data_IF_771362486300
#
_entry.id   IF_771362486300
#
_cell.length_a   1.000
_cell.length_b   1.000
_cell.length_c   1.000
_cell.angle_alpha   90.00
_cell.angle_beta   90.00
_cell.angle_gamma   90.00
#
_symmetry.space_group_name_H-M   'P 1'
#
loop_
_entity.id
_entity.type
_entity.pdbx_description
1 polymer ?
#
# COMPACT_ATOMS: atom_id res chain seq x y z
N UNK A 1 -39.56 -11.08 6.09
CA UNK A 1 -38.72 -9.53 6.02
C UNK A 1 -37.98 -9.81 7.59
N UNK A 2 -37.09 -9.80 8.12
CA UNK A 2 -36.23 -9.44 8.79
C UNK A 2 -35.25 -8.75 8.31
N UNK A 3 -35.39 -7.17 8.85
CA UNK A 3 -34.43 -6.30 8.57
C UNK A 3 -32.90 -6.49 9.27
N UNK A 4 -32.07 -6.76 8.09
CA UNK A 4 -30.53 -7.06 8.52
C UNK A 4 -30.37 -5.62 8.80
N UNK A 5 -30.60 -4.23 9.72
CA UNK A 5 -30.04 -3.50 9.99
C UNK A 5 -28.76 -3.79 11.24
N UNK A 6 -27.45 -4.52 10.72
CA UNK A 6 -25.93 -4.60 11.91
C UNK A 6 -26.11 -2.89 12.18
N UNK A 7 -26.01 -3.14 13.18
CA UNK A 7 -25.19 -2.22 14.32
C UNK A 7 -23.55 -1.76 13.60
N UNK A 8 -24.02 -0.21 12.70
CA UNK A 8 -23.00 0.21 12.43
C UNK A 8 -21.73 0.95 13.16
N UNK A 9 -22.28 1.28 14.34
CA UNK A 9 -21.90 1.74 15.52
C UNK A 9 -21.25 0.56 16.38
N UNK A 10 -19.60 1.05 16.15
CA UNK A 10 -18.70 0.56 17.32
C UNK A 10 -17.54 -0.78 16.12
N UNK A 11 -17.81 -0.55 14.74
CA UNK A 11 -16.93 -1.10 14.29
C UNK A 11 -15.89 -0.55 13.25
N UNK A 12 -14.42 -0.92 13.93
CA UNK A 12 -12.89 -0.14 12.90
C UNK A 12 -12.97 -0.37 11.74
N UNK A 13 -12.68 0.47 11.46
CA UNK A 13 -12.80 0.96 9.64
C UNK A 13 -10.97 1.54 9.31
N UNK A 14 -10.75 0.33 8.13
CA UNK A 14 -9.09 0.13 7.74
C UNK A 14 -9.27 0.97 6.77
N UNK A 15 -8.88 1.80 6.25
CA UNK A 15 -8.48 2.52 4.79
C UNK A 15 -7.22 1.81 4.23
N UNK A 16 -7.37 1.06 3.02
CA UNK A 16 -5.88 1.00 2.32
C UNK A 16 -5.82 1.76 1.26
N UNK A 17 -5.06 2.52 1.26
CA UNK A 17 -4.59 3.82 0.37
C UNK A 17 -3.67 2.84 -1.11
N UNK A 18 -4.20 2.75 -2.09
CA UNK A 18 -3.54 1.87 -2.96
C UNK A 18 -3.69 0.26 -3.03
N UNK A 19 -4.98 0.19 -2.77
CA UNK A 19 -5.48 -1.61 -2.55
C UNK A 19 -5.52 -2.49 -3.69
N UNK A 20 -5.28 -1.97 -4.70
CA UNK A 20 -5.17 -2.32 -6.07
C UNK A 20 -3.86 -2.60 -6.13
N UNK A 21 -3.41 -3.88 -7.13
CA UNK A 21 -2.02 -3.85 -7.73
C UNK A 21 -2.34 -3.69 -9.54
N UNK A 22 -1.17 -3.21 -10.37
CA UNK A 22 -1.82 -3.22 -11.72
C UNK A 22 -1.83 -4.74 -12.33
N UNK A 23 -2.00 -6.10 -11.46
CA UNK A 23 -2.55 -6.86 -11.81
C UNK A 23 -4.04 -7.40 -11.51
N UNK A 24 -4.22 -6.75 -10.77
CA UNK A 24 -5.82 -6.79 -10.26
C UNK A 24 -6.99 -6.40 -11.35
N UNK A 25 -6.43 -5.11 -12.71
CA UNK A 25 -7.17 -4.89 -13.71
C UNK A 25 -7.71 -6.03 -14.18
N UNK A 26 -9.45 -6.21 -15.43
CA UNK A 26 -10.27 -6.82 -15.26
C UNK A 26 -8.87 -7.81 -16.96
N UNK A 27 -8.32 -7.21 -16.88
CA UNK A 27 -7.60 -8.41 -18.18
C UNK A 27 -6.45 -8.78 -17.70
N UNK A 28 -5.64 -9.75 -18.17
CA UNK A 28 -4.59 -10.58 -18.19
C UNK A 28 -3.51 -9.03 -18.47
N UNK A 29 -2.55 -8.67 -17.24
CA UNK A 29 -1.49 -7.51 -17.29
C UNK A 29 0.03 -8.73 -17.71
N UNK A 30 0.04 -8.45 -19.00
CA UNK A 30 1.29 -9.41 -19.60
C UNK A 30 2.94 -8.74 -19.73
N UNK A 31 2.64 -7.55 -19.02
CA UNK A 31 3.76 -6.29 -19.07
C UNK A 31 5.09 -6.60 -17.73
N UNK A 32 6.14 -6.59 -17.88
CA UNK A 32 7.19 -6.76 -17.08
C UNK A 32 7.71 -5.35 -17.22
N UNK A 33 8.66 -4.69 -16.00
CA UNK A 33 10.10 -3.83 -16.85
C UNK A 33 10.31 -3.97 -18.04
N UNK A 34 10.59 -2.90 -18.55
CA UNK A 34 10.86 -2.43 -19.84
C UNK A 34 9.97 -3.00 -21.09
N UNK A 35 9.21 -3.51 -20.74
CA UNK A 35 7.41 -4.06 -21.49
C UNK A 35 7.67 -5.49 -22.04
N UNK A 36 8.36 -6.34 -21.32
CA UNK A 36 8.80 -7.68 -21.76
C UNK A 36 6.85 -8.11 -21.39
N UNK A 37 6.56 -8.98 -22.10
CA UNK A 37 5.05 -9.52 -22.29
C UNK A 37 5.18 -10.88 -20.96
N UNK A 38 4.31 -11.31 -20.45
CA UNK A 38 4.11 -12.41 -20.02
C UNK A 38 2.60 -13.33 -20.24
N UNK A 39 2.51 -14.30 -19.87
CA UNK A 39 1.18 -14.54 -19.81
C UNK A 39 0.63 -15.29 -18.29
N UNK A 40 0.05 -14.99 -17.70
CA UNK A 40 -0.41 -14.91 -16.40
C UNK A 40 -1.77 -15.64 -16.07
N UNK A 41 -2.25 -16.40 -17.35
CA UNK A 41 -3.58 -16.88 -17.64
C UNK A 41 -3.47 -18.31 -15.94
N UNK A 42 -2.77 -18.75 -16.14
CA UNK A 42 -2.53 -20.27 -15.23
C UNK A 42 -2.25 -19.91 -13.94
N UNK A 43 -2.00 -18.86 -13.08
CA UNK A 43 -1.41 -17.91 -12.21
C UNK A 43 -2.57 -17.72 -11.43
N UNK A 44 -2.80 -18.71 -9.94
CA UNK A 44 -3.79 -18.34 -9.38
C UNK A 44 -4.41 -16.76 -8.97
N UNK A 45 -5.46 -16.45 -8.76
CA UNK A 45 -6.04 -15.13 -8.96
C UNK A 45 -5.40 -14.08 -7.54
N UNK A 46 -4.87 -15.10 -6.43
CA UNK A 46 -4.48 -14.45 -5.02
C UNK A 46 -2.83 -13.75 -5.34
N UNK A 47 -1.99 -14.16 -6.39
CA UNK A 47 -0.82 -13.94 -6.72
C UNK A 47 -1.15 -12.74 -7.51
N UNK A 48 -2.19 -11.87 -7.76
CA UNK A 48 -2.45 -10.39 -8.54
C UNK A 48 -3.10 -9.58 -7.34
N UNK A 49 -3.31 -9.93 -6.13
CA UNK A 49 -3.38 -8.88 -4.68
C UNK A 49 -2.45 -8.00 -4.64
N UNK A 50 -1.50 -8.66 -4.58
CA UNK A 50 -0.24 -7.56 -4.25
C UNK A 50 -0.32 -7.61 -2.58
N UNK A 51 0.41 -6.69 -2.56
CA UNK A 51 0.63 -6.15 -0.92
C UNK A 51 -0.94 -5.33 -0.47
N UNK A 52 -1.29 -4.63 -0.91
CA UNK A 52 -2.29 -3.48 -0.64
C UNK A 52 -3.34 -4.42 -0.94
N UNK A 53 -3.87 -5.53 -1.39
CA UNK A 53 -5.13 -6.46 -1.27
C UNK A 53 -4.50 -7.32 -0.40
N UNK A 54 -3.77 -8.27 -0.06
CA UNK A 54 -3.41 -8.83 1.36
C UNK A 54 -3.18 -8.18 2.50
N UNK A 55 -2.91 -6.63 2.81
CA UNK A 55 -3.55 -5.65 3.71
C UNK A 55 -5.12 -5.99 4.10
N UNK A 56 -5.77 -5.54 2.98
CA UNK A 56 -6.85 -4.91 2.99
C UNK A 56 -7.53 -6.69 3.55
N UNK A 57 -7.40 -8.06 2.54
CA UNK A 57 -8.25 -9.12 3.22
C UNK A 57 -7.48 -9.07 4.94
N UNK A 58 -6.37 -9.17 5.21
CA UNK A 58 -5.98 -9.63 6.45
C UNK A 58 -7.17 -8.32 7.71
N UNK A 59 -6.85 -6.99 7.52
CA UNK A 59 -8.11 -6.41 8.18
C UNK A 59 -9.61 -6.88 8.31
N UNK A 60 -9.80 -7.46 6.92
CA UNK A 60 -11.54 -7.68 6.69
C UNK A 60 -11.42 -9.05 7.59
N UNK A 61 -10.40 -9.94 7.36
CA UNK A 61 -10.57 -11.26 8.37
C UNK A 61 -10.36 -10.93 9.80
N UNK A 62 -9.71 -9.75 10.59
CA UNK A 62 -9.95 -9.26 11.41
C UNK A 62 -11.28 -8.59 12.01
N UNK A 63 -12.42 -8.44 11.04
CA UNK A 63 -13.52 -7.56 11.37
C UNK A 63 -13.46 -6.57 11.31
N UNK A 64 -12.48 -5.49 10.29
CA UNK A 64 -12.83 -4.40 10.24
C UNK A 64 -13.51 -4.41 8.91
N UNK A 65 -14.37 -3.03 8.68
CA UNK A 65 -14.65 -2.37 7.31
C UNK A 65 -13.42 -1.84 6.73
N UNK A 66 -13.37 -2.55 5.85
CA UNK A 66 -12.38 -2.02 4.70
C UNK A 66 -12.61 -1.26 3.63
N UNK A 67 -11.84 -0.16 3.56
CA UNK A 67 -12.53 0.53 2.53
C UNK A 67 -10.98 0.91 1.50
N UNK A 68 -11.49 -0.06 0.57
CA UNK A 68 -10.47 -0.47 -1.17
C UNK A 68 -10.09 1.32 -1.61
N UNK A 69 -9.02 1.80 -1.57
CA UNK A 69 -8.85 3.11 -2.44
C UNK A 69 -7.94 2.43 -3.95
N UNK A 70 -8.75 2.94 -4.67
CA UNK A 70 -8.24 2.74 -6.16
C UNK A 70 -8.50 3.81 -6.94
N UNK A 71 -7.77 4.19 -8.49
CA UNK A 71 -8.05 5.09 -9.13
C UNK A 71 -9.47 5.21 -9.80
N UNK A 72 -10.03 3.88 -10.56
CA UNK A 72 -10.73 3.54 -11.00
C UNK A 72 -11.66 2.33 -10.14
N UNK A 73 -12.64 2.59 -9.72
CA UNK A 73 -13.37 0.93 -8.91
C UNK A 73 -13.59 -0.27 -9.64
N UNK A 74 -13.62 -0.42 -10.65
CA UNK A 74 -13.60 -1.47 -11.50
C UNK A 74 -12.71 -2.52 -10.80
N UNK A 75 -11.22 -1.18 -10.74
CA UNK A 75 -9.89 -2.43 -10.63
C UNK A 75 -10.33 -3.21 -8.90
N UNK A 76 -10.93 -2.80 -8.47
CA UNK A 76 -11.15 -3.14 -7.10
C UNK A 76 -12.57 -4.41 -7.00
N UNK A 77 -12.89 -4.65 -8.04
CA UNK A 77 -14.27 -5.21 -8.30
C UNK A 77 -13.62 -6.82 -7.34
N UNK A 78 -12.65 -7.38 -7.99
CA UNK A 78 -12.45 -8.90 -7.77
C UNK A 78 -11.60 -8.67 -6.51
N UNK A 79 -11.06 -7.72 -5.68
CA UNK A 79 -10.67 -8.36 -4.15
C UNK A 79 -12.18 -7.81 -3.71
N UNK A 80 -12.49 -6.77 -3.89
CA UNK A 80 -13.88 -6.79 -2.71
C UNK A 80 -14.69 -7.74 -3.13
N UNK A 81 -15.45 -8.45 -4.09
CA UNK A 81 -15.77 -9.70 -4.39
C UNK A 81 -14.93 -11.05 -3.53
N UNK A 82 -13.93 -11.06 -3.23
CA UNK A 82 -13.20 -12.11 -2.69
C UNK A 82 -12.91 -12.11 -1.35
N UNK A 83 -12.97 -10.36 -0.37
CA UNK A 83 -13.29 -9.93 0.78
C UNK A 83 -14.80 -10.48 1.17
N UNK A 84 -15.94 -10.21 0.25
CA UNK A 84 -17.00 -10.89 0.61
C UNK A 84 -17.47 -12.11 0.46
N UNK A 85 -16.93 -13.17 0.02
CA UNK A 85 -16.86 -14.21 -0.28
C UNK A 85 -16.14 -14.87 0.91
N UNK A 86 -15.42 -14.22 1.73
CA UNK A 86 -14.55 -14.90 2.77
C UNK A 86 -15.29 -14.71 4.25
N UNK A 87 -16.46 -13.87 3.83
CA UNK A 87 -17.51 -13.02 4.99
C UNK A 87 -17.00 -11.81 5.91
N UNK A 88 -15.73 -10.74 4.99
CA UNK A 88 -15.41 -10.05 5.38
C UNK A 88 -16.06 -9.08 4.55
N UNK A 89 -16.12 -7.74 5.22
CA UNK A 89 -17.05 -6.34 4.56
C UNK A 89 -16.08 -5.72 4.12
N UNK A 90 -16.10 -4.84 3.38
CA UNK A 90 -15.46 -4.06 2.49
C UNK A 90 -16.54 -2.47 1.67
N UNK A 91 -15.86 -1.28 1.75
CA UNK A 91 -16.40 -0.42 0.64
C UNK A 91 -15.31 -0.14 -0.92
N UNK A 92 -15.78 0.73 -1.96
CA UNK A 92 -14.75 0.99 -2.60
C UNK A 92 -14.82 2.51 -2.97
N UNK A 93 -13.54 3.21 -2.90
CA UNK A 93 -13.75 4.82 -2.92
C UNK A 93 -13.10 4.59 -3.48
N UNK A 94 -13.00 5.57 -4.97
CA UNK A 94 -12.12 6.14 -5.79
C UNK A 94 -11.47 7.51 -5.02
N UNK A 95 -9.81 7.29 -5.94
CA UNK A 95 -9.03 8.38 -5.24
C UNK A 95 -7.55 8.41 -6.16
N UNK A 96 -7.30 9.65 -6.83
CA UNK A 96 -6.13 9.97 -7.17
C UNK A 96 -5.33 10.71 -6.45
N UNK A 97 -4.19 10.15 -6.45
CA UNK A 97 -3.21 10.74 -5.50
C UNK A 97 -2.46 12.29 -6.27
N UNK A 98 -2.73 12.31 -7.72
CA UNK A 98 -2.08 13.04 -8.21
C UNK A 98 -2.83 14.32 -8.03
N UNK A 99 -4.37 14.02 -7.71
CA UNK A 99 -5.29 15.27 -7.54
C UNK A 99 -5.04 15.75 -6.24
N UNK A 100 -5.22 16.75 -5.56
CA UNK A 100 -5.55 17.13 -4.04
C UNK A 100 -7.51 17.05 -4.07
N UNK A 101 -8.11 17.35 -5.10
CA UNK A 101 -9.61 17.62 -4.81
C UNK A 101 -9.89 16.24 -4.70
N UNK A 102 -9.15 14.90 -5.56
CA UNK A 102 -9.91 14.02 -5.33
C UNK A 102 -9.30 13.51 -3.74
N UNK A 103 -8.35 13.86 -3.36
CA UNK A 103 -8.03 13.21 -1.98
C UNK A 103 -8.88 13.96 -0.88
N UNK A 104 -9.59 15.42 -0.83
CA UNK A 104 -10.36 15.29 0.23
C UNK A 104 -11.82 15.01 -0.28
N UNK A 105 -12.16 14.99 -1.61
CA UNK A 105 -13.77 14.40 -1.78
C UNK A 105 -13.46 12.60 -1.00
N UNK A 106 -12.67 11.95 -1.53
CA UNK A 106 -12.84 11.00 -0.93
C UNK A 106 -13.00 10.58 0.27
N UNK A 107 -12.01 11.45 0.89
CA UNK A 107 -12.11 11.56 2.57
C UNK A 107 -13.56 11.76 3.22
N UNK A 108 -13.70 12.78 2.79
CA UNK A 108 -14.90 13.92 2.96
C UNK A 108 -16.15 12.35 2.71
N UNK A 109 -15.78 11.39 1.55
CA UNK A 109 -17.17 10.50 1.06
C UNK A 109 -16.69 9.24 2.18
N UNK A 110 -15.46 9.09 2.59
CA UNK A 110 -15.50 8.17 3.79
C UNK A 110 -15.93 8.47 5.40
N UNK A 111 -15.74 9.69 5.69
CA UNK A 111 -16.20 10.20 6.27
C UNK A 111 -17.96 10.10 6.63
N UNK A 112 -18.43 10.35 5.70
CA UNK A 112 -19.81 11.01 5.92
C UNK A 112 -20.86 10.33 5.56
N UNK A 113 -20.12 8.70 5.36
CA UNK A 113 -21.27 7.09 4.36
C UNK A 113 -20.11 6.14 5.08
N UNK A 114 -19.19 6.32 5.83
CA UNK A 114 -18.63 4.89 6.22
C UNK A 114 -18.06 5.27 7.79
N UNK A 115 -17.36 6.34 8.05
CA UNK A 115 -16.92 6.62 9.54
C UNK A 115 -15.50 7.40 9.32
N UNK A 116 -15.34 7.62 10.66
CA UNK A 116 -13.99 8.07 10.28
C UNK A 116 -13.03 6.59 10.68
N UNK A 117 -12.35 6.69 10.33
CA UNK A 117 -11.15 5.84 10.09
C UNK A 117 -10.09 5.78 11.16
N UNK A 118 -9.99 4.39 11.43
CA UNK A 118 -8.99 3.82 12.62
C UNK A 118 -7.52 3.36 12.54
N UNK A 119 -7.48 2.88 11.14
CA UNK A 119 -6.85 2.34 10.69
C UNK A 119 -6.25 3.27 9.42
N UNK A 120 -5.09 3.80 9.19
CA UNK A 120 -4.63 3.88 7.69
C UNK A 120 -3.63 3.53 7.28
N UNK A 121 -3.49 2.41 5.92
CA UNK A 121 -2.43 2.18 5.81
C UNK A 121 -2.07 2.92 3.90
N UNK A 122 -1.19 3.47 4.08
CA UNK A 122 -0.48 4.18 2.90
C UNK A 122 0.75 3.29 2.33
N UNK A 123 -0.19 2.16 1.00
CA UNK A 123 0.69 1.56 0.66
C UNK A 123 0.91 1.80 -1.16
N UNK A 124 0.10 3.02 -1.55
CA UNK A 124 0.11 3.51 -2.98
C UNK A 124 2.37 3.07 -3.50
N UNK A 125 2.06 2.81 -4.70
CA UNK A 125 3.21 3.26 -5.07
C UNK A 125 3.26 3.58 -6.66
N UNK A 126 4.03 4.31 -7.43
CA UNK A 126 4.45 4.41 -8.63
C UNK A 126 5.10 3.78 -9.49
N UNK A 127 4.94 2.97 -10.29
CA UNK A 127 5.00 1.99 -11.09
C UNK A 127 5.34 2.58 -12.41
N UNK A 128 4.92 3.50 -13.23
CA UNK A 128 5.21 3.75 -14.52
C UNK A 128 6.43 4.59 -14.54
N UNK A 129 7.14 4.40 -16.04
CA UNK A 129 8.49 4.59 -16.20
C UNK A 129 9.47 3.29 -15.67
N UNK A 130 8.99 2.57 -15.24
CA UNK A 130 9.87 1.13 -15.08
C UNK A 130 9.87 0.28 -16.25
N UNK A 131 8.82 0.49 -17.86
CA UNK A 131 8.74 0.05 -18.69
C UNK A 131 9.39 0.89 -19.78
N UNK A 132 10.21 1.95 -19.48
CA UNK A 132 11.30 2.79 -20.11
C UNK A 132 12.53 1.86 -20.33
N UNK A 133 12.84 1.47 -21.50
CA UNK A 133 14.41 1.12 -22.09
C UNK A 133 15.43 1.70 -20.73
N UNK A 134 16.20 0.51 -20.61
CA UNK A 134 17.33 1.29 -19.82
C UNK A 134 18.37 2.19 -19.87
N UNK A 135 18.60 2.43 -20.90
CA UNK A 135 19.03 3.81 -21.23
C UNK A 135 18.12 4.96 -21.21
N UNK A 136 16.86 4.97 -20.88
CA UNK A 136 16.15 5.95 -20.87
C UNK A 136 16.18 6.02 -18.68
N UNK A 137 16.20 5.36 -18.30
CA UNK A 137 16.45 5.36 -16.82
C UNK A 137 17.79 5.89 -16.46
N UNK A 138 18.65 6.29 -16.88
CA UNK A 138 19.36 7.34 -16.79
C UNK A 138 19.03 9.10 -16.68
N UNK A 139 19.40 9.67 -15.33
CA UNK A 139 18.72 10.91 -14.90
C UNK A 139 18.63 12.17 -15.61
N UNK A 140 19.73 12.55 -16.64
CA UNK A 140 19.36 12.90 -17.57
C UNK A 140 18.50 12.86 -18.88
N UNK A 141 17.90 11.18 -19.28
CA UNK A 141 16.83 11.06 -19.91
C UNK A 141 15.15 11.15 -18.95
N UNK A 142 15.36 11.03 -17.96
CA UNK A 142 13.82 10.83 -17.19
C UNK A 142 12.55 11.69 -17.18
N UNK A 143 11.66 11.60 -18.05
CA UNK A 143 10.92 12.90 -18.19
C UNK A 143 10.07 13.05 -16.78
N UNK A 144 10.46 14.53 -17.06
CA UNK A 144 9.98 15.44 -15.50
C UNK A 144 8.99 15.34 -15.02
N UNK A 145 7.73 14.56 -15.79
CA UNK A 145 6.57 14.54 -15.39
C UNK A 145 6.27 12.91 -14.79
N UNK A 146 7.07 12.25 -15.06
CA UNK A 146 7.61 11.25 -14.03
C UNK A 146 7.56 11.23 -13.02
N UNK A 147 9.03 12.14 -12.38
CA UNK A 147 9.51 12.49 -11.27
C UNK A 147 8.50 13.54 -10.68
N UNK A 148 8.03 14.09 -11.39
CA UNK A 148 6.78 14.91 -10.39
C UNK A 148 5.77 13.82 -10.26
N UNK A 149 4.93 13.11 -10.61
CA UNK A 149 4.08 12.06 -10.50
C UNK A 149 4.64 11.07 -9.33
N UNK A 150 5.74 11.22 -9.33
CA UNK A 150 6.75 9.99 -8.29
C UNK A 150 6.37 10.88 -7.00
N UNK A 151 6.69 11.93 -6.74
CA UNK A 151 6.80 13.28 -5.91
C UNK A 151 5.28 13.03 -5.45
N UNK A 152 4.56 13.50 -6.12
CA UNK A 152 3.14 13.55 -5.70
C UNK A 152 2.24 12.11 -5.02
N UNK A 153 2.88 10.80 -5.30
CA UNK A 153 2.29 9.78 -5.04
C UNK A 153 3.25 9.59 -3.38
N UNK A 154 4.30 9.77 -3.71
CA UNK A 154 5.71 9.41 -2.54
C UNK A 154 5.86 10.07 -1.12
N UNK A 155 5.44 11.50 -1.84
CA UNK A 155 5.96 12.64 -0.81
C UNK A 155 4.43 13.26 -0.50
N UNK A 156 4.09 14.19 -1.84
CA UNK A 156 2.46 15.15 -1.24
C UNK A 156 1.51 14.11 -1.20
N UNK A 157 1.32 13.27 -1.44
CA UNK A 157 0.13 11.88 -0.94
C UNK A 157 -0.20 11.71 0.42
N UNK A 158 1.12 11.37 0.95
CA UNK A 158 1.31 10.85 1.90
C UNK A 158 1.08 12.21 3.19
N UNK A 159 1.04 13.50 2.88
CA UNK A 159 1.03 14.58 3.82
C UNK A 159 -0.15 14.39 3.46
N UNK A 160 -1.14 14.86 2.81
CA UNK A 160 -2.54 15.45 2.25
C UNK A 160 -3.12 14.35 2.35
N UNK A 161 -3.12 13.07 2.68
CA UNK A 161 -3.71 11.30 3.11
C UNK A 161 -3.60 11.45 4.75
N UNK A 162 -2.79 11.88 4.93
CA UNK A 162 -2.30 11.78 6.87
C UNK A 162 -2.83 13.44 7.18
N UNK A 163 -3.05 14.43 6.43
CA UNK A 163 -3.94 15.49 7.11
C UNK A 163 -5.62 15.35 7.27
N UNK A 164 -6.26 14.35 6.56
CA UNK A 164 -7.57 13.86 6.57
C UNK A 164 -7.92 12.84 7.51
N UNK A 165 -6.77 11.92 8.15
CA UNK A 165 -6.95 11.20 8.91
C UNK A 165 -6.31 11.51 10.65
N UNK A 166 -5.20 12.39 10.73
CA UNK A 166 -4.84 12.57 11.89
C UNK A 166 -5.71 13.50 12.70
N UNK A 167 -6.40 14.39 12.20
CA UNK A 167 -7.76 15.25 13.55
C UNK A 167 -8.48 14.03 13.94
N UNK A 168 -9.05 13.11 13.50
CA UNK A 168 -10.16 12.31 14.19
C UNK A 168 -9.44 11.27 14.53
N UNK A 169 -8.18 10.64 14.29
CA UNK A 169 -7.27 9.66 15.46
C UNK A 169 -6.80 10.75 16.34
N UNK A 170 -6.59 12.02 16.93
CA UNK A 170 -5.95 12.83 18.10
C UNK A 170 -7.17 12.91 18.32
N UNK A 171 -8.36 13.22 18.03
CA UNK A 171 -9.34 13.52 18.87
C UNK A 171 -9.52 11.86 19.63
N UNK A 172 -9.83 11.12 19.06
CA UNK A 172 -10.14 9.45 19.56
C UNK A 172 -9.03 9.24 20.29
N UNK A 173 -7.97 10.08 20.68
CA UNK A 173 -7.07 9.63 21.56
C UNK A 173 -6.56 8.01 20.90
N UNK A 174 -6.39 7.43 20.34
CA UNK A 174 -6.17 6.28 19.42
C UNK A 174 -6.17 6.36 17.71
N UNK A 175 -5.58 5.75 17.53
CA UNK A 175 -5.53 5.53 15.80
C UNK A 175 -4.21 4.54 15.47
N UNK A 176 -4.21 3.96 14.02
CA UNK A 176 -2.45 3.15 13.19
C UNK A 176 -2.91 4.21 11.95
N UNK A 177 -1.41 4.80 11.41
CA UNK A 177 -1.31 5.37 10.62
C UNK A 177 0.13 4.95 9.89
N UNK A 178 -0.06 3.70 8.72
CA UNK A 178 1.20 2.69 8.60
C UNK A 178 1.54 3.42 7.00
N UNK A 179 3.20 3.69 7.09
CA UNK A 179 3.48 3.87 5.62
C UNK A 179 4.43 2.39 4.91
N UNK A 180 3.58 2.11 3.85
CA UNK A 180 4.04 0.84 3.05
C UNK A 180 5.31 1.22 2.36
N UNK A 181 6.69 1.04 2.32
CA UNK A 181 7.61 1.13 1.75
C UNK A 181 8.88 0.56 1.40
N UNK A 182 9.94 0.62 0.62
CA UNK A 182 10.74 -0.30 0.45
C UNK A 182 12.22 0.14 0.61
N UNK A 183 12.97 -0.77 0.23
CA UNK A 183 14.24 -0.60 0.64
C UNK A 183 15.04 0.25 0.15
N UNK A 184 14.24 1.38 -1.02
CA UNK A 184 15.15 2.81 -1.45
C UNK A 184 15.06 4.03 0.01
N UNK A 185 13.84 3.91 0.70
CA UNK A 185 13.51 4.84 1.43
C UNK A 185 15.13 4.89 2.61
N UNK A 186 15.56 3.94 2.52
CA UNK A 186 16.56 3.90 3.63
C UNK A 186 17.96 4.53 3.44
N UNK A 187 18.20 4.52 2.05
CA UNK A 187 19.15 5.06 1.38
C UNK A 187 19.12 5.70 -0.10
N UNK A 188 19.03 6.54 -1.00
CA UNK A 188 19.03 7.43 -2.31
C UNK A 188 20.11 6.48 -2.84
N UNK A 189 19.82 4.76 -3.17
CA UNK A 189 20.60 4.06 -3.85
C UNK A 189 19.67 3.39 -5.03
N UNK A 190 20.43 3.92 -6.03
CA UNK A 190 19.88 3.25 -7.68
C UNK A 190 20.41 1.50 -7.35
N UNK A 191 19.74 0.38 -7.03
CA UNK A 191 20.42 -0.88 -7.21
C UNK A 191 20.04 -1.41 -8.89
N UNK A 192 19.06 -1.10 -9.60
CA UNK A 192 18.29 -1.51 -10.92
C UNK A 192 17.96 -0.30 -11.11
N UNK A 193 17.39 -0.93 -12.36
CA UNK A 193 16.76 -0.21 -13.96
C UNK A 193 15.83 0.31 -12.94
N UNK A 194 14.63 1.55 -13.18
CA UNK A 194 13.39 2.12 -12.75
C UNK A 194 13.79 2.41 -11.33
N UNK A 195 14.52 2.66 -10.14
CA UNK A 195 14.57 3.08 -9.40
C UNK A 195 14.62 4.45 -8.77
N UNK A 196 14.79 5.37 -10.12
CA UNK A 196 14.92 6.40 -10.25
C UNK A 196 14.10 7.59 -9.36
N UNK A 197 12.88 6.70 -9.67
CA UNK A 197 11.15 7.29 -9.46
C UNK A 197 11.02 7.24 -7.61
N UNK A 198 11.93 6.24 -7.38
CA UNK A 198 11.88 5.73 -5.78
C UNK A 198 12.49 6.72 -5.01
N UNK A 199 13.20 8.10 -5.38
CA UNK A 199 13.94 8.98 -4.32
C UNK A 199 12.43 9.47 -3.69
N UNK A 200 11.71 9.65 -4.12
CA UNK A 200 10.63 10.43 -3.09
C UNK A 200 10.23 9.37 -1.50
N UNK A 201 10.36 8.24 -1.57
CA UNK A 201 9.87 7.48 -0.68
C UNK A 201 10.91 7.81 0.50
N UNK A 202 12.06 8.63 0.56
CA UNK A 202 13.22 9.15 1.30
C UNK A 202 12.59 9.28 1.97
N UNK A 203 11.91 10.37 1.40
CA UNK A 203 10.99 11.55 2.16
C UNK A 203 9.74 11.35 3.06
N UNK A 204 8.99 10.23 2.59
CA UNK A 204 7.92 9.56 3.51
C UNK A 204 8.34 8.68 4.56
N UNK A 205 9.42 7.88 4.54
CA UNK A 205 10.56 7.67 5.67
C UNK A 205 10.14 8.92 6.71
N UNK A 206 10.94 9.96 6.76
CA UNK A 206 11.35 11.27 7.05
C UNK A 206 9.95 11.75 7.71
N UNK A 207 8.96 11.69 6.64
CA UNK A 207 7.74 12.36 7.41
C UNK A 207 7.60 11.28 7.99
N UNK A 208 7.15 10.03 8.14
CA UNK A 208 6.81 9.12 9.07
C UNK A 208 7.63 9.22 10.41
N UNK A 209 8.75 9.22 11.00
CA UNK A 209 9.50 10.01 11.57
C UNK A 209 9.12 11.14 12.40
N UNK A 210 8.70 12.34 11.79
CA UNK A 210 7.89 13.48 12.04
C UNK A 210 6.85 13.23 12.59
N UNK A 211 5.98 12.19 12.28
CA UNK A 211 4.76 12.05 12.40
C UNK A 211 4.48 11.12 13.62
N UNK A 212 5.73 10.27 13.73
CA UNK A 212 5.51 9.55 15.22
C UNK A 212 6.21 10.94 16.53
N UNK A 213 6.83 11.83 16.32
CA UNK A 213 7.26 12.34 17.31
C UNK A 213 6.01 13.34 17.42
N UNK A 214 5.07 13.44 16.17
CA UNK A 214 4.12 14.60 16.87
C UNK A 214 2.71 13.89 17.40
N UNK A 215 2.84 12.60 17.54
CA UNK A 215 1.02 12.24 17.32
C UNK A 215 1.35 10.95 18.20
N UNK A 216 2.37 10.53 18.50
CA UNK A 216 2.27 9.05 19.81
C UNK A 216 1.87 9.45 20.95
N UNK A 217 2.16 10.60 21.72
CA UNK A 217 1.70 11.40 22.56
C UNK A 217 0.02 11.61 22.63
N UNK A 218 -0.54 11.86 21.49
CA UNK A 218 -1.99 11.92 20.94
C UNK A 218 -2.50 10.50 20.99
N UNK A 219 -1.95 9.11 20.98
CA UNK A 219 -2.46 7.97 21.38
C UNK A 219 -2.35 7.47 19.45
N UNK A 220 -1.63 7.64 18.48
CA UNK A 220 -1.62 7.05 17.25
C UNK A 220 -0.26 7.05 17.02
N UNK A 221 -0.55 5.54 16.80
CA UNK A 221 1.16 4.56 16.08
C UNK A 221 0.77 5.13 14.79
N UNK A 222 2.06 5.66 14.63
CA UNK A 222 3.05 5.73 13.26
C UNK A 222 4.03 4.71 12.96
N UNK A 223 3.81 3.89 12.00
CA UNK A 223 5.13 3.39 11.47
C UNK A 223 5.62 3.44 9.77
N UNK A 224 6.62 3.03 9.79
CA UNK A 224 7.34 3.04 8.62
C UNK A 224 7.80 1.39 8.29
N UNK A 225 7.18 0.86 7.18
CA UNK A 225 7.36 -0.58 6.84
C UNK A 225 7.76 -0.94 5.42
N UNK A 226 9.61 -1.22 5.99
CA UNK A 226 10.35 -1.28 4.69
C UNK A 226 10.23 -3.11 4.39
N UNK A 227 9.89 -2.59 3.03
CA UNK A 227 9.54 -4.20 2.26
C UNK A 227 11.14 -4.57 1.11
N UNK A 228 11.77 -5.03 1.95
CA UNK A 228 13.24 -5.39 0.91
C UNK A 228 13.25 -6.48 0.72
N UNK A 229 12.66 -6.89 -0.59
CA UNK A 229 12.69 -7.50 -1.42
C UNK A 229 11.75 -7.79 -2.72
N UNK A 230 11.59 -8.86 -3.43
CA UNK A 230 10.82 -9.59 -4.27
C UNK A 230 9.63 -9.80 -3.60
N UNK A 231 8.22 -9.54 -4.17
CA UNK A 231 7.04 -9.66 -4.01
C UNK A 231 6.22 -10.33 -4.88
N UNK A 232 6.06 -11.61 -4.27
CA UNK A 232 5.02 -12.74 -4.94
C UNK A 232 4.13 -11.75 -6.25
N UNK A 233 4.06 -11.60 -7.36
CA UNK A 233 2.95 -11.54 -8.49
C UNK A 233 3.44 -11.95 -9.43
N UNK A 234 2.20 -11.87 -10.15
CA UNK A 234 2.84 -13.05 -11.62
C UNK A 234 3.73 -12.12 -12.47
N UNK A 235 4.13 -10.76 -12.49
CA UNK A 235 5.42 -10.10 -12.82
C UNK A 235 6.86 -10.85 -11.91
N UNK A 236 6.75 -10.91 -11.13
CA UNK A 236 7.98 -11.44 -10.19
C UNK A 236 8.24 -13.29 -10.44
N UNK A 237 6.96 -14.00 -10.47
CA UNK A 237 7.32 -15.51 -10.69
C UNK A 237 7.90 -15.24 -12.26
N UNK A 238 7.65 -14.62 -13.22
CA UNK A 238 8.38 -14.31 -14.64
C UNK A 238 9.96 -14.28 -14.71
N UNK A 239 10.41 -13.18 -13.34
CA UNK A 239 11.93 -13.58 -13.14
C UNK A 239 12.98 -14.69 -12.92
N UNK A 240 13.75 -14.85 -13.56
CA UNK A 240 14.76 -15.72 -13.14
C UNK A 240 14.83 -16.18 -11.71
N UNK A 241 15.30 -15.01 -11.17
CA UNK A 241 15.57 -15.19 -9.74
C UNK A 241 14.45 -15.57 -9.10
N UNK A 242 13.52 -15.62 -9.42
CA UNK A 242 12.14 -16.00 -8.75
C UNK A 242 11.98 -17.51 -9.24
N UNK A 243 11.93 -17.83 -10.06
CA UNK A 243 12.04 -19.21 -10.47
C UNK A 243 13.14 -20.06 -10.15
N UNK A 244 14.76 -19.74 -9.77
CA UNK A 244 15.80 -20.14 -9.10
C UNK A 244 15.59 -20.16 -7.73
N UNK A 245 15.10 -19.22 -6.89
CA UNK A 245 14.84 -18.30 -5.82
C UNK A 245 13.45 -18.65 -5.12
N UNK A 246 12.94 -19.10 -5.46
CA UNK A 246 11.39 -19.22 -4.60
C UNK A 246 11.00 -18.61 -3.26
N UNK A 247 12.35 -19.33 -2.41
CA UNK A 247 12.26 -18.56 -1.41
C UNK A 247 12.92 -17.23 -0.71
N UNK A 248 13.70 -16.36 -1.80
CA UNK A 248 13.75 -15.08 -2.14
C UNK A 248 12.48 -14.05 -1.78
N UNK A 249 11.57 -15.04 -2.64
CA UNK A 249 10.22 -14.33 -2.86
C UNK A 249 9.25 -13.79 -1.57
N UNK A 250 8.79 -12.95 -1.40
CA UNK A 250 8.08 -12.70 -0.62
C UNK A 250 6.68 -12.73 -0.52
N UNK A 251 5.70 -13.67 0.10
CA UNK A 251 4.59 -13.51 0.51
C UNK A 251 3.60 -12.24 0.82
N UNK A 252 2.96 -11.80 -0.06
CA UNK A 252 2.20 -10.54 0.16
C UNK A 252 1.32 -11.04 1.54
N UNK A 253 0.76 -12.18 1.77
CA UNK A 253 -0.47 -12.69 3.38
C UNK A 253 0.64 -11.86 4.64
N UNK A 254 2.22 -12.65 4.12
CA UNK A 254 3.01 -12.35 5.26
C UNK A 254 3.44 -11.42 5.48
N UNK A 255 3.46 -10.62 4.65
CA UNK A 255 3.83 -8.81 4.48
C UNK A 255 2.15 -8.09 5.66
N UNK A 256 1.10 -8.81 5.04
CA UNK A 256 -0.40 -8.23 5.92
C UNK A 256 -0.19 -8.43 7.21
N UNK A 257 0.34 -9.68 7.03
CA UNK A 257 0.41 -10.08 8.96
C UNK A 257 1.19 -8.75 9.68
N UNK A 258 2.74 -8.62 9.29
CA UNK A 258 3.30 -7.76 9.83
C UNK A 258 2.42 -6.13 10.02
N UNK A 259 1.69 -5.97 9.51
CA UNK A 259 0.76 -4.44 9.19
C UNK A 259 -0.21 -4.87 10.23
N UNK A 260 -0.78 -5.91 10.66
CA UNK A 260 -1.94 -6.16 11.47
C UNK A 260 -1.40 -6.21 13.00
N UNK A 261 -0.04 -7.08 12.98
CA UNK A 261 1.00 -7.18 14.02
C UNK A 261 1.40 -5.58 14.65
N UNK A 262 1.82 -4.81 14.02
CA UNK A 262 1.64 -3.41 14.43
C UNK A 262 0.59 -2.69 14.93
N UNK A 263 -0.87 -2.88 14.25
CA UNK A 263 -1.73 -2.35 14.53
C UNK A 263 -1.83 -2.95 16.55
N UNK A 264 -1.86 -4.19 16.65
CA UNK A 264 -2.35 -4.57 17.73
C UNK A 264 -1.17 -4.68 18.76
N UNK A 265 -0.58 -4.39 18.77
CA UNK A 265 1.08 -3.88 19.54
C UNK A 265 0.37 -2.92 20.79
N UNK A 266 0.81 -3.29 22.04
CA UNK A 266 0.50 -2.65 23.31
C UNK A 266 1.35 -1.18 23.33
N UNK A 267 0.71 -0.12 23.67
CA UNK A 267 1.21 1.27 23.61
C UNK A 267 2.39 2.08 23.79
N UNK A 268 2.89 0.53 25.21
CA UNK A 268 4.61 0.63 25.97
C UNK A 268 5.14 0.04 25.10
N UNK A 269 5.46 -0.42 24.06
CA UNK A 269 6.21 -1.10 23.13
C UNK A 269 5.67 -0.82 21.40
N UNK A 270 5.70 0.47 21.25
CA UNK A 270 5.15 0.51 19.63
C UNK A 270 6.53 0.50 18.70
N UNK A 271 6.60 -0.31 17.66
CA UNK A 271 7.41 -0.11 16.69
C UNK A 271 7.02 0.74 15.33
N UNK A 272 8.47 1.96 15.29
CA UNK A 272 7.85 3.04 14.47
C UNK A 272 8.41 2.37 13.23
N UNK A 273 9.43 1.22 13.21
CA UNK A 273 10.28 1.63 11.79
C UNK A 273 10.44 -0.11 11.79
N UNK A 274 9.72 -0.95 10.97
CA UNK A 274 9.96 -2.34 10.73
C UNK A 274 10.42 -2.61 9.28
N UNK A 275 11.14 -3.73 9.50
CA UNK A 275 11.84 -4.29 7.68
C UNK A 275 11.93 -5.36 7.91
N UNK A 276 11.56 -5.79 6.77
CA UNK A 276 10.92 -7.19 6.01
C UNK A 276 11.67 -7.18 4.87
N UNK A 277 12.71 -8.88 5.37
CA UNK A 277 13.24 -9.30 4.14
C UNK A 277 13.71 -10.68 4.54
N UNK A 278 13.51 -11.51 3.14
CA UNK A 278 13.82 -12.78 3.01
C UNK A 278 14.74 -13.04 4.29
N UNK A 279 14.74 -14.55 4.76
CA UNK A 279 16.05 -14.98 5.32
C UNK A 279 17.46 -15.22 4.57
N UNK A 280 16.83 -15.93 3.13
CA UNK A 280 17.98 -15.88 2.50
C UNK A 280 18.49 -14.80 1.43
N UNK A 281 18.56 -13.60 1.73
CA UNK A 281 18.98 -12.34 1.24
C UNK A 281 19.60 -11.53 2.25
N UNK A 282 19.88 -10.49 1.61
CA UNK A 282 21.53 -9.63 2.78
C UNK A 282 20.21 -8.12 2.86
N UNK A 283 20.15 -7.74 4.22
CA UNK A 283 19.00 -6.55 4.29
C UNK A 283 19.53 -5.37 3.54
N UNK A 284 19.11 -4.54 3.06
CA UNK A 284 19.74 -3.17 2.75
C UNK A 284 19.74 -2.04 3.77
N UNK A 285 20.38 -2.14 4.44
CA UNK A 285 20.85 -1.24 5.33
C UNK A 285 22.57 -0.58 5.01
#
# INVERSE_FOLDING_TARGET
MTDGGGDMAGREIAVVVGATSKWQADGRNTRLVHGDAIDDSDLPVTSRWGVGGAIAQRFAAEGFLVVLTTRSAPNAAGLAEAIRAQGGECATVELDLVSDSSITSAFDRIRSEIGDPSVLVYNAGYLEGRDLPPESELMEHIPTELFDTALHIACRGPFLVAKEVLPAMRRAGQGSLFFSNNSSSLRGRKRYTGQSLYYPRVMMRAFAQALTEEYSEHGVHVANVVIDGLIDSPGTRALPLAQQRPEAVMDPARIADAFHYLHTQDRSVWTHELQLTPHVTKPSF
#
